data_IF_277750351890
#
_entry.id   IF_277750351890
#
_cell.length_a   1.000
_cell.length_b   1.000
_cell.length_c   1.000
_cell.angle_alpha   90.00
_cell.angle_beta   90.00
_cell.angle_gamma   90.00
#
_symmetry.space_group_name_H-M   'P 1'
#
loop_
_entity.id
_entity.type
_entity.pdbx_description
1 polymer ?
#
# COMPACT_ATOMS: atom_id res chain seq x y z
N UNK A 1 -5.60 39.90 23.62
CA UNK A 1 -5.87 38.10 24.20
C UNK A 1 -7.06 38.37 23.23
N UNK A 2 -8.05 39.33 22.86
CA UNK A 2 -9.59 39.75 22.30
C UNK A 2 -9.26 39.40 20.50
N UNK A 3 -8.22 39.82 20.20
CA UNK A 3 -7.63 40.06 18.59
C UNK A 3 -7.31 38.56 18.41
N UNK A 4 -6.96 37.89 18.91
CA UNK A 4 -5.76 36.42 18.76
C UNK A 4 -6.62 35.65 19.33
N UNK A 5 -8.11 35.58 19.86
CA UNK A 5 -9.01 34.82 20.58
C UNK A 5 -8.20 33.46 21.33
N UNK A 6 -7.43 34.05 22.34
CA UNK A 6 -6.39 33.72 23.44
C UNK A 6 -7.42 34.04 24.42
N UNK A 7 -7.02 32.64 25.41
CA UNK A 7 -7.73 33.16 26.97
C UNK A 7 -6.23 33.20 28.02
N UNK A 8 -6.87 33.74 28.93
CA UNK A 8 -5.69 33.23 30.33
C UNK A 8 -6.16 32.63 31.15
N UNK A 9 -4.81 31.89 31.33
CA UNK A 9 -4.87 30.50 32.39
C UNK A 9 -4.02 30.71 33.37
N UNK A 10 -4.46 30.10 34.43
CA UNK A 10 -3.59 30.58 35.78
C UNK A 10 -3.04 29.16 36.20
N UNK A 11 -2.09 28.94 36.35
CA UNK A 11 -1.05 27.49 36.43
C UNK A 11 -0.20 27.87 37.17
N UNK A 12 0.00 26.54 38.06
CA UNK A 12 0.72 26.49 38.92
C UNK A 12 1.12 24.91 38.81
N UNK A 13 3.01 25.09 38.58
CA UNK A 13 3.47 23.60 38.50
C UNK A 13 4.08 23.53 39.90
N UNK A 14 4.10 21.96 40.24
CA UNK A 14 4.53 21.29 41.81
C UNK A 14 5.30 20.35 41.01
N UNK A 15 6.37 20.32 41.95
CA UNK A 15 7.58 19.27 41.40
C UNK A 15 7.99 18.86 43.17
N UNK A 16 7.45 17.52 43.37
CA UNK A 16 7.94 16.95 44.31
C UNK A 16 8.92 15.32 44.40
N UNK A 17 9.69 16.21 45.11
CA UNK A 17 10.99 15.35 45.27
C UNK A 17 10.66 14.25 46.38
N UNK A 18 11.27 12.95 46.68
CA UNK A 18 11.37 12.17 46.94
C UNK A 18 12.63 11.18 47.22
N UNK A 19 12.93 11.06 48.67
CA UNK A 19 13.69 10.04 48.78
C UNK A 19 14.06 9.02 50.32
N UNK A 20 14.65 8.55 50.19
CA UNK A 20 14.76 6.98 51.36
C UNK A 20 15.62 8.03 52.45
N UNK A 21 16.49 9.24 52.68
CA UNK A 21 16.50 9.73 53.63
C UNK A 21 16.56 11.40 53.47
N UNK A 22 16.73 12.06 54.52
CA UNK A 22 16.83 13.79 54.24
C UNK A 22 17.85 13.87 53.87
N UNK A 23 19.17 13.71 53.95
CA UNK A 23 20.49 14.09 53.38
C UNK A 23 19.96 13.98 51.60
N UNK A 24 19.82 12.87 51.48
CA UNK A 24 19.35 12.79 49.46
C UNK A 24 18.21 13.42 49.43
N UNK A 25 17.40 13.94 49.77
CA UNK A 25 16.42 14.83 49.75
C UNK A 25 16.81 15.84 49.41
N UNK A 26 17.77 16.67 50.71
CA UNK A 26 17.92 18.08 50.40
C UNK A 26 18.93 18.06 49.07
N UNK A 27 19.66 17.24 48.87
CA UNK A 27 20.87 16.84 47.41
C UNK A 27 19.12 17.15 46.60
N UNK A 28 18.66 15.99 45.95
CA UNK A 28 17.91 15.92 45.11
C UNK A 28 16.73 17.68 45.01
N UNK A 29 16.35 17.78 46.00
CA UNK A 29 15.75 19.53 45.97
C UNK A 29 16.47 20.54 45.70
N UNK A 30 18.56 20.35 46.20
CA UNK A 30 18.84 21.37 45.44
C UNK A 30 19.50 21.44 44.19
N UNK A 31 19.68 19.70 43.35
CA UNK A 31 19.92 19.46 42.27
C UNK A 31 18.45 19.80 41.29
N UNK A 32 17.14 19.78 41.52
CA UNK A 32 16.35 20.22 41.02
C UNK A 32 16.31 21.92 40.63
N UNK A 33 16.70 22.58 42.00
CA UNK A 33 16.86 23.98 41.83
C UNK A 33 17.56 24.53 40.59
N UNK A 34 18.51 23.98 40.68
CA UNK A 34 20.24 24.56 40.47
C UNK A 34 19.45 24.23 38.38
N UNK A 35 19.07 23.25 38.32
CA UNK A 35 18.50 22.78 36.77
C UNK A 35 17.67 23.34 36.47
N UNK A 36 16.37 24.37 37.67
CA UNK A 36 15.53 25.16 37.01
C UNK A 36 16.19 26.93 36.99
N UNK A 37 16.96 26.72 37.60
CA UNK A 37 17.84 28.21 37.69
C UNK A 37 18.88 28.20 36.26
N UNK A 38 18.91 27.23 36.10
CA UNK A 38 19.65 27.25 34.19
C UNK A 38 19.02 27.25 33.63
N UNK A 39 17.94 27.18 33.52
CA UNK A 39 16.58 27.73 32.40
C UNK A 39 15.93 28.81 32.95
N UNK A 40 16.69 29.78 33.81
CA UNK A 40 15.53 30.99 34.16
C UNK A 40 14.58 31.20 34.81
N UNK A 41 14.38 29.51 35.13
CA UNK A 41 13.65 29.22 36.39
C UNK A 41 13.12 29.61 38.10
N UNK A 42 12.73 30.09 38.42
CA UNK A 42 12.83 30.27 40.12
C UNK A 42 11.65 29.47 40.18
N UNK A 43 12.14 28.56 41.51
CA UNK A 43 11.68 27.38 42.35
C UNK A 43 11.52 27.73 43.63
N UNK A 44 10.24 27.69 44.07
CA UNK A 44 9.73 28.25 45.82
C UNK A 44 9.30 26.96 46.17
N UNK A 45 10.34 27.24 48.00
CA UNK A 45 9.69 25.97 48.43
C UNK A 45 8.63 26.01 49.05
N UNK A 46 7.70 25.42 49.13
CA UNK A 46 6.26 25.27 49.83
C UNK A 46 6.63 24.63 51.64
N UNK A 47 7.22 25.32 51.86
CA UNK A 47 7.64 25.28 53.86
C UNK A 47 6.14 25.75 54.14
N UNK A 48 5.58 24.89 54.89
CA UNK A 48 4.80 25.07 56.41
C UNK A 48 3.33 24.49 55.30
N UNK A 49 3.19 24.57 53.77
CA UNK A 49 2.29 24.27 52.57
C UNK A 49 2.35 22.90 52.55
N UNK A 50 2.59 21.77 53.01
CA UNK A 50 3.11 20.62 52.61
C UNK A 50 1.77 19.99 52.22
N UNK A 51 0.73 20.03 52.93
CA UNK A 51 -0.74 19.76 52.67
C UNK A 51 -1.24 19.98 52.00
N UNK A 52 -1.12 21.20 51.36
CA UNK A 52 -1.95 21.91 50.09
C UNK A 52 -1.28 21.68 49.28
N UNK A 53 0.03 21.45 49.07
CA UNK A 53 0.62 21.06 48.06
C UNK A 53 0.53 19.25 47.38
N UNK A 54 0.48 18.73 48.48
CA UNK A 54 -0.25 17.52 48.26
C UNK A 54 -1.57 17.37 47.65
N UNK A 55 -2.68 18.26 48.19
CA UNK A 55 -4.31 17.93 47.80
C UNK A 55 -4.18 19.16 46.25
N UNK A 56 -3.18 19.72 46.31
CA UNK A 56 -3.38 20.58 44.60
C UNK A 56 -2.48 19.91 43.23
N UNK A 57 -1.36 18.62 44.30
CA UNK A 57 -1.25 17.62 43.24
C UNK A 57 -2.16 16.53 42.95
N UNK A 58 -3.36 16.31 43.45
CA UNK A 58 -4.00 15.11 43.51
C UNK A 58 -5.02 15.49 42.74
N UNK A 59 -5.60 14.77 41.18
CA UNK A 59 -6.62 15.10 40.39
C UNK A 59 -8.62 14.95 40.85
N UNK A 60 -8.52 16.28 41.96
CA UNK A 60 -9.32 16.28 42.43
C UNK A 60 -10.00 17.87 42.53
N UNK A 61 -9.46 18.52 41.04
CA UNK A 61 -9.99 19.61 40.81
C UNK A 61 -9.84 20.91 41.67
N UNK A 62 -8.82 20.67 42.78
CA UNK A 62 -8.79 22.15 44.15
C UNK A 62 -7.05 22.21 43.39
N UNK A 63 -6.84 23.61 43.31
CA UNK A 63 -5.94 24.13 43.92
C UNK A 63 -5.36 25.05 45.36
N UNK A 64 -4.93 24.89 45.87
CA UNK A 64 -4.97 25.46 47.21
C UNK A 64 -3.66 26.00 47.47
N UNK A 65 -2.75 26.00 46.59
CA UNK A 65 -1.40 27.01 46.42
C UNK A 65 -1.61 28.39 46.05
N UNK A 66 -1.38 29.18 46.56
CA UNK A 66 -1.54 30.81 45.66
C UNK A 66 -0.60 31.36 44.62
N UNK A 67 0.40 30.00 44.47
CA UNK A 67 1.44 30.61 43.71
C UNK A 67 1.01 30.53 42.28
N UNK A 68 1.10 31.08 41.76
CA UNK A 68 -0.06 31.35 40.30
C UNK A 68 1.02 32.18 38.98
N UNK A 69 1.19 31.42 37.59
CA UNK A 69 1.33 32.01 36.54
C UNK A 69 0.44 32.40 35.59
N UNK A 70 0.07 33.37 34.67
CA UNK A 70 -1.13 33.85 34.00
C UNK A 70 0.06 33.57 32.75
N UNK A 71 -0.58 32.34 31.82
CA UNK A 71 -0.33 31.79 30.73
C UNK A 71 -1.49 32.42 29.60
N UNK A 72 -1.00 32.49 28.35
CA UNK A 72 -2.16 32.47 27.24
C UNK A 72 -2.35 30.92 26.93
N UNK A 73 -3.09 31.13 26.01
CA UNK A 73 -3.82 30.09 25.51
C UNK A 73 -2.31 29.35 24.80
N UNK A 74 -2.19 29.91 23.62
CA UNK A 74 -0.35 29.22 23.27
C UNK A 74 0.76 29.12 24.11
N UNK A 75 0.59 29.85 25.40
CA UNK A 75 2.27 29.04 26.12
C UNK A 75 1.35 28.30 27.12
N UNK A 76 0.27 28.50 27.47
CA UNK A 76 -0.27 27.30 28.04
C UNK A 76 -0.81 25.52 27.09
N UNK A 77 -0.60 25.50 26.31
CA UNK A 77 -0.68 24.38 24.67
C UNK A 77 0.83 23.83 24.96
N UNK A 78 2.08 24.55 25.28
CA UNK A 78 3.55 23.70 25.43
C UNK A 78 3.55 23.14 26.36
N UNK A 79 2.39 22.85 27.70
CA UNK A 79 2.76 21.78 28.47
C UNK A 79 1.41 20.76 28.12
N UNK A 80 0.60 20.91 27.59
CA UNK A 80 -0.04 19.69 26.49
C UNK A 80 0.86 18.25 26.37
N UNK A 81 1.00 17.48 27.08
CA UNK A 81 2.02 16.50 26.84
C UNK A 81 1.54 16.08 25.43
N UNK A 82 1.97 15.95 24.83
CA UNK A 82 2.15 15.69 23.27
C UNK A 82 2.46 14.39 23.40
N UNK A 83 1.48 13.15 23.73
CA UNK A 83 2.60 12.13 23.86
C UNK A 83 2.80 11.38 22.16
N UNK A 84 3.75 10.87 21.79
CA UNK A 84 3.43 10.44 20.36
C UNK A 84 2.14 9.53 20.08
N UNK A 85 1.92 9.60 18.70
CA UNK A 85 1.06 8.97 18.27
C UNK A 85 0.85 7.70 18.12
N UNK A 86 0.28 6.93 18.61
CA UNK A 86 0.29 5.37 18.78
C UNK A 86 -0.40 4.05 17.82
N UNK A 87 -0.17 3.46 16.98
CA UNK A 87 -1.21 2.49 16.32
C UNK A 87 -0.49 1.64 17.07
N UNK A 88 -1.89 0.63 17.71
CA UNK A 88 -1.77 -0.12 18.14
C UNK A 88 -2.87 -0.39 18.44
N UNK A 89 -3.50 -2.01 17.12
CA UNK A 89 -5.06 -2.93 17.45
C UNK A 89 -5.24 -3.98 17.74
N UNK A 90 -5.80 -4.84 17.67
CA UNK A 90 -6.06 -5.97 18.67
C UNK A 90 -6.61 -6.66 16.91
N UNK A 91 -6.79 -7.75 17.23
CA UNK A 91 -7.69 -8.62 16.43
C UNK A 91 -6.96 -9.24 15.06
N UNK A 92 -7.40 -8.66 14.13
CA UNK A 92 -6.18 -9.30 12.74
C UNK A 92 -5.50 -7.83 12.23
N UNK A 93 -4.78 -7.55 13.20
CA UNK A 93 -3.78 -6.50 13.04
C UNK A 93 -2.51 -7.06 13.14
N UNK A 94 -1.33 -6.53 11.99
CA UNK A 94 -0.54 -6.80 11.07
C UNK A 94 0.71 -6.33 11.99
N UNK A 95 1.74 -6.51 12.11
CA UNK A 95 3.04 -5.96 12.87
C UNK A 95 3.74 -4.72 11.51
N UNK A 96 4.17 -4.19 11.63
CA UNK A 96 4.77 -3.30 10.97
C UNK A 96 5.94 -2.37 11.46
N UNK A 97 6.71 -2.95 12.50
CA UNK A 97 7.60 -2.32 13.23
C UNK A 97 7.73 -1.37 14.58
N UNK A 98 8.40 -0.69 15.31
CA UNK A 98 8.55 -0.30 16.45
C UNK A 98 8.17 1.03 16.09
N UNK A 99 7.54 1.92 17.05
CA UNK A 99 7.27 3.84 16.48
C UNK A 99 8.73 4.47 17.23
N UNK A 100 9.41 5.15 16.30
CA UNK A 100 10.68 5.27 16.58
C UNK A 100 10.66 6.29 17.95
N UNK A 101 9.90 6.90 17.75
CA UNK A 101 9.81 8.17 19.03
C UNK A 101 9.26 7.23 20.64
N UNK A 102 8.23 6.55 20.59
CA UNK A 102 7.77 5.41 21.77
C UNK A 102 8.85 4.23 21.71
N UNK A 103 8.89 3.76 20.56
CA UNK A 103 9.79 2.10 20.90
C UNK A 103 8.49 0.94 20.87
N UNK A 104 6.76 1.81 21.05
CA UNK A 104 6.08 0.88 20.95
C UNK A 104 5.56 0.20 19.54
N UNK A 105 5.09 -1.44 19.59
CA UNK A 105 4.66 -1.75 18.13
C UNK A 105 3.91 -1.19 17.78
N UNK A 106 3.91 -1.30 16.41
CA UNK A 106 2.93 -0.56 15.62
C UNK A 106 2.18 -1.87 15.08
N UNK A 107 0.98 -1.65 15.45
CA UNK A 107 0.16 -3.08 15.06
C UNK A 107 -1.38 -2.11 14.30
N UNK A 108 -1.53 -2.43 13.26
CA UNK A 108 -3.11 -1.88 12.43
C UNK A 108 -3.16 -3.03 11.68
N UNK A 109 -4.33 -3.02 11.14
CA UNK A 109 -5.17 -3.88 10.43
C UNK A 109 -6.27 -2.84 9.14
N UNK A 110 -5.16 -3.27 8.16
CA UNK A 110 -6.16 -2.16 7.43
C UNK A 110 -7.13 -2.24 6.31
N UNK A 111 -8.04 -3.51 7.32
CA UNK A 111 -9.58 -3.80 6.80
C UNK A 111 -10.55 -2.82 7.39
N UNK A 112 -9.99 -1.76 8.80
CA UNK A 112 -10.75 -0.88 9.40
C UNK A 112 -10.61 0.52 8.70
N UNK A 113 -9.51 0.64 7.61
CA UNK A 113 -9.14 1.63 6.81
C UNK A 113 -10.98 1.92 6.21
N UNK A 114 -11.31 3.19 5.89
CA UNK A 114 -12.05 3.62 4.89
C UNK A 114 -11.91 3.25 3.24
N UNK A 115 -10.57 3.47 2.83
CA UNK A 115 -10.15 3.02 1.83
C UNK A 115 -8.88 1.82 2.28
N UNK A 116 -9.00 0.52 2.28
CA UNK A 116 -7.59 -0.20 2.51
C UNK A 116 -6.95 -0.37 1.56
N UNK A 117 -6.89 -0.03 0.67
CA UNK A 117 -5.93 0.62 -0.53
C UNK A 117 -4.34 0.92 0.06
N UNK A 118 -3.52 0.49 -0.30
CA UNK A 118 -1.95 0.71 -0.07
C UNK A 118 -1.10 0.96 -0.79
N UNK A 119 -0.15 1.97 -0.28
CA UNK A 119 1.30 2.14 -1.32
C UNK A 119 2.18 2.04 -0.24
N UNK A 120 3.63 0.94 -1.17
CA UNK A 120 5.31 1.66 -0.34
C UNK A 120 6.09 1.66 -1.09
N UNK A 121 6.32 3.09 -1.00
CA UNK A 121 7.28 3.98 -1.54
C UNK A 121 9.13 3.83 -1.03
N UNK A 122 9.86 4.28 -1.68
CA UNK A 122 11.08 4.29 -1.42
C UNK A 122 12.27 4.20 -2.68
N UNK A 123 13.45 4.15 -2.51
CA UNK A 123 14.27 4.08 -2.99
C UNK A 123 15.31 2.65 -3.13
N UNK A 124 15.26 2.41 -4.05
CA UNK A 124 16.22 0.87 -4.53
C UNK A 124 17.24 0.80 -2.92
N UNK A 125 17.21 -0.54 -2.47
CA UNK A 125 17.67 -0.57 -1.10
C UNK A 125 17.42 0.19 -0.21
N UNK A 126 16.06 -0.01 0.31
CA UNK A 126 15.53 1.00 1.29
C UNK A 126 14.45 0.25 2.00
N UNK A 127 14.59 -1.19 1.42
CA UNK A 127 13.58 -2.36 2.23
C UNK A 127 12.21 -2.52 1.25
N UNK A 128 11.61 -1.97 0.64
CA UNK A 128 10.35 -1.72 -0.26
C UNK A 128 9.81 -3.27 -0.25
N UNK A 129 10.56 -4.52 -1.09
CA UNK A 129 10.29 -5.85 -1.27
C UNK A 129 10.42 -6.68 0.11
N UNK A 130 11.20 -6.26 0.97
CA UNK A 130 11.36 -6.70 2.22
C UNK A 130 10.00 -6.47 3.09
N UNK A 131 9.33 -4.73 3.29
CA UNK A 131 8.80 -5.06 3.73
C UNK A 131 6.89 -5.52 3.46
N UNK A 132 7.07 -5.42 2.24
CA UNK A 132 5.87 -6.07 1.58
C UNK A 132 5.83 -7.70 1.76
N UNK A 133 7.08 -8.64 1.66
CA UNK A 133 7.16 -9.32 2.00
C UNK A 133 6.94 -9.82 3.64
N UNK A 134 7.12 -8.81 4.12
CA UNK A 134 7.18 -9.02 5.83
C UNK A 134 5.33 -8.84 5.76
N UNK A 135 4.88 -8.16 5.48
CA UNK A 135 3.63 -7.96 5.43
C UNK A 135 2.88 -9.01 5.32
N UNK A 136 3.31 -9.26 3.75
CA UNK A 136 2.70 -10.81 3.40
C UNK A 136 2.36 -11.90 4.09
N UNK A 137 3.76 -12.31 4.73
CA UNK A 137 4.20 -13.24 5.46
C UNK A 137 3.05 -12.87 6.88
N UNK A 138 3.16 -12.03 7.54
CA UNK A 138 1.68 -11.91 8.99
C UNK A 138 0.58 -11.77 8.37
N UNK A 139 0.24 -11.49 7.30
CA UNK A 139 -0.55 -11.48 6.39
C UNK A 139 -1.32 -13.11 6.52
N UNK A 140 -0.67 -13.77 6.05
CA UNK A 140 -0.81 -15.29 5.81
C UNK A 140 -0.51 -16.00 7.31
N UNK A 141 -0.01 -15.90 8.13
CA UNK A 141 0.11 -16.45 9.40
C UNK A 141 -0.96 -15.76 10.25
N UNK A 142 -1.61 -14.43 10.22
CA UNK A 142 -2.75 -14.06 11.23
C UNK A 142 -3.71 -13.90 10.60
N UNK A 143 -4.32 -13.99 9.53
CA UNK A 143 -5.51 -13.89 8.64
C UNK A 143 -5.91 -15.04 7.62
N UNK A 144 -7.40 -15.19 7.14
CA UNK A 144 -7.79 -16.10 6.00
C UNK A 144 -7.60 -15.31 4.85
N UNK A 145 -7.12 -14.54 4.29
CA UNK A 145 -7.04 -13.28 3.40
C UNK A 145 -6.27 -14.15 2.50
N UNK A 146 -6.79 -14.44 1.40
CA UNK A 146 -5.89 -14.80 0.23
C UNK A 146 -4.87 -13.53 -0.31
N UNK A 147 -3.78 -13.74 -0.57
CA UNK A 147 -2.53 -13.28 -0.82
C UNK A 147 -2.40 -13.52 -2.54
N UNK A 148 -1.95 -12.23 -3.17
CA UNK A 148 -1.71 -12.41 -4.54
C UNK A 148 -0.44 -11.51 -5.07
N UNK A 149 0.51 -11.92 -5.60
CA UNK A 149 1.63 -10.92 -6.16
C UNK A 149 1.75 -11.39 -7.70
N UNK A 150 2.02 -9.63 -7.89
CA UNK A 150 2.33 -9.63 -9.16
C UNK A 150 4.00 -9.37 -8.99
N UNK A 151 4.91 -9.98 -9.64
CA UNK A 151 6.30 -10.17 -9.25
C UNK A 151 7.00 -10.12 -10.99
N UNK A 152 7.39 -8.79 -11.19
CA UNK A 152 8.13 -8.67 -12.66
C UNK A 152 9.30 -9.13 -12.39
N UNK A 153 9.79 -8.94 -11.14
CA UNK A 153 11.46 -8.78 -10.73
C UNK A 153 11.80 -10.30 -10.36
N UNK A 154 11.11 -11.30 -10.03
CA UNK A 154 11.13 -12.59 -9.20
C UNK A 154 12.01 -12.69 -8.13
N UNK A 155 11.53 -12.07 -7.29
CA UNK A 155 11.75 -11.44 -5.54
C UNK A 155 10.93 -12.53 -4.43
N UNK A 156 9.70 -13.09 -5.56
CA UNK A 156 8.74 -13.29 -3.82
C UNK A 156 8.87 -14.74 -3.92
N UNK A 157 9.15 -15.32 -5.02
CA UNK A 157 9.16 -16.97 -5.25
C UNK A 157 9.51 -17.90 -3.67
N UNK A 158 10.55 -17.44 -3.36
CA UNK A 158 11.16 -18.02 -1.77
C UNK A 158 10.31 -17.86 -1.15
N UNK A 159 9.97 -17.01 -0.74
CA UNK A 159 9.00 -16.73 0.12
C UNK A 159 7.82 -17.46 0.13
N UNK A 160 6.63 -17.59 -1.46
CA UNK A 160 5.95 -18.00 -1.29
C UNK A 160 5.85 -19.79 -1.85
N UNK A 161 6.73 -20.55 -1.89
CA UNK A 161 7.45 -21.78 -1.92
C UNK A 161 7.41 -21.85 -0.36
N UNK A 162 8.16 -21.57 0.20
CA UNK A 162 8.34 -22.00 1.63
C UNK A 162 7.13 -21.71 2.44
N UNK A 163 6.20 -20.85 2.30
CA UNK A 163 4.67 -20.88 2.99
C UNK A 163 3.68 -21.93 2.38
N UNK A 164 4.07 -22.58 1.38
CA UNK A 164 3.17 -23.74 0.24
C UNK A 164 2.33 -23.09 -0.38
N UNK A 165 2.52 -22.09 -0.86
CA UNK A 165 2.01 -21.18 -2.13
C UNK A 165 2.21 -21.53 -3.31
N UNK A 166 1.41 -20.62 -4.18
CA UNK A 166 2.32 -21.52 -5.89
C UNK A 166 2.77 -20.42 -6.23
N UNK A 167 3.52 -20.24 -7.28
CA UNK A 167 3.82 -19.98 -8.32
C UNK A 167 3.68 -19.95 -9.80
N UNK A 168 3.02 -19.30 -10.17
CA UNK A 168 3.07 -19.19 -11.48
C UNK A 168 3.73 -18.75 -13.02
N UNK A 169 4.72 -19.37 -13.77
CA UNK A 169 5.96 -18.38 -14.30
C UNK A 169 5.27 -18.55 -15.82
N UNK A 170 5.01 -16.71 -16.16
CA UNK A 170 4.43 -16.98 -17.38
C UNK A 170 5.55 -16.21 -18.11
N UNK A 171 6.55 -16.95 -19.72
CA UNK A 171 7.51 -16.56 -20.05
C UNK A 171 6.71 -17.17 -21.84
N UNK A 172 7.68 -16.95 -22.14
CA UNK A 172 7.81 -17.36 -23.99
C UNK A 172 8.02 -18.96 -24.09
N UNK A 173 8.89 -19.65 -22.86
CA UNK A 173 9.02 -21.09 -23.02
C UNK A 173 8.42 -21.68 -21.60
N UNK A 174 7.34 -21.15 -21.39
CA UNK A 174 6.89 -21.76 -20.08
C UNK A 174 5.79 -22.66 -20.34
N UNK A 175 5.35 -23.33 -19.90
CA UNK A 175 4.10 -24.45 -20.04
C UNK A 175 2.59 -23.97 -19.08
N UNK A 176 3.08 -22.89 -18.57
CA UNK A 176 1.83 -22.07 -17.32
C UNK A 176 0.89 -21.41 -17.95
N UNK A 177 0.11 -21.32 -18.54
CA UNK A 177 -0.65 -19.95 -19.38
C UNK A 177 -2.10 -19.67 -18.78
N UNK A 178 -1.86 -18.44 -18.80
CA UNK A 178 -3.43 -17.79 -18.44
C UNK A 178 -3.87 -16.88 -19.53
N UNK A 179 -5.24 -17.56 -19.94
CA UNK A 179 -5.75 -16.83 -20.62
C UNK A 179 -6.78 -15.62 -20.44
N UNK A 180 -6.23 -14.62 -21.34
CA UNK A 180 -6.71 -12.83 -21.04
C UNK A 180 -7.90 -12.98 -21.14
N UNK A 181 -9.06 -13.43 -21.63
CA UNK A 181 -10.65 -13.62 -22.06
C UNK A 181 -10.79 -14.58 -20.89
N UNK A 182 -10.28 -15.29 -19.99
CA UNK A 182 -11.64 -15.70 -18.40
C UNK A 182 -11.95 -14.69 -18.29
N UNK A 183 -13.44 -14.78 -17.83
CA UNK A 183 -14.33 -14.18 -17.00
C UNK A 183 -15.33 -15.05 -16.06
N UNK A 184 -15.34 -14.55 -14.74
CA UNK A 184 -16.49 -14.85 -14.02
C UNK A 184 -17.70 -14.27 -14.11
N UNK A 185 -18.73 -15.48 -14.12
CA UNK A 185 -19.56 -15.28 -14.54
C UNK A 185 -20.64 -14.63 -13.16
N UNK A 186 -20.44 -15.51 -12.10
CA UNK A 186 -21.05 -15.16 -10.61
C UNK A 186 -20.77 -13.52 -10.30
N UNK A 187 -20.83 -12.70 -11.22
CA UNK A 187 -21.31 -11.52 -10.33
C UNK A 187 -22.55 -10.97 -9.63
N UNK A 188 -22.54 -10.07 -9.02
CA UNK A 188 -23.46 -9.23 -8.10
C UNK A 188 -24.91 -9.01 -9.27
N UNK A 189 -25.93 -9.13 -8.88
CA UNK A 189 -26.89 -8.97 -9.84
C UNK A 189 -27.34 -6.92 -10.51
N UNK A 190 -26.15 -6.33 -10.09
CA UNK A 190 -25.78 -4.95 -10.49
C UNK A 190 -24.77 -4.62 -11.48
N UNK A 191 -23.69 -5.39 -11.33
CA UNK A 191 -22.99 -4.82 -12.32
C UNK A 191 -22.81 -6.33 -13.46
N UNK A 192 -22.37 -5.73 -14.69
CA UNK A 192 -22.61 -6.47 -15.81
C UNK A 192 -21.21 -6.83 -15.89
N UNK A 193 -20.98 -8.32 -16.11
CA UNK A 193 -19.25 -8.61 -15.95
C UNK A 193 -18.16 -8.68 -17.24
N UNK A 194 -19.65 -8.72 -18.81
CA UNK A 194 -19.04 -8.20 -19.75
C UNK A 194 -18.17 -6.43 -20.17
N UNK A 195 -19.36 -5.86 -19.12
CA UNK A 195 -18.46 -4.53 -19.49
C UNK A 195 -17.14 -4.51 -19.02
N UNK A 196 -16.98 -4.61 -17.35
CA UNK A 196 -15.52 -4.61 -17.24
C UNK A 196 -14.50 -5.64 -18.15
N UNK A 197 -15.14 -6.85 -18.29
CA UNK A 197 -13.93 -7.24 -19.60
C UNK A 197 -13.90 -6.65 -20.85
N UNK A 198 -14.79 -5.75 -20.86
CA UNK A 198 -14.72 -4.92 -22.50
C UNK A 198 -13.32 -3.97 -22.15
N UNK A 199 -13.51 -2.98 -21.27
CA UNK A 199 -12.40 -1.76 -20.63
C UNK A 199 -11.48 -2.94 -20.47
N UNK A 200 -11.22 -3.94 -20.12
CA UNK A 200 -9.92 -4.32 -19.89
C UNK A 200 -9.65 -5.09 -21.47
N UNK A 201 -10.13 -5.77 -21.83
CA UNK A 201 -9.69 -5.87 -23.77
C UNK A 201 -9.16 -4.47 -24.30
N UNK A 202 -9.93 -3.45 -24.11
CA UNK A 202 -10.14 -2.27 -24.40
C UNK A 202 -8.32 -1.58 -24.28
N UNK A 203 -8.24 -1.68 -22.63
CA UNK A 203 -6.84 -1.37 -22.55
C UNK A 203 -5.75 -2.57 -22.83
N UNK A 204 -5.78 -3.35 -22.81
CA UNK A 204 -5.24 -4.52 -23.91
C UNK A 204 -4.56 -4.04 -25.32
N UNK A 205 -5.92 -4.13 -25.86
CA UNK A 205 -5.67 -3.66 -27.22
C UNK A 205 -4.62 -2.24 -27.53
N UNK A 206 -4.88 -1.11 -26.46
CA UNK A 206 -4.39 0.42 -26.32
C UNK A 206 -2.51 -0.78 -26.34
N UNK A 207 -2.60 -1.11 -25.68
CA UNK A 207 -1.05 -1.41 -25.11
C UNK A 207 -0.82 -2.12 -26.52
N UNK A 208 -1.15 -2.81 -27.68
CA UNK A 208 -0.81 -3.55 -28.50
C UNK A 208 -0.64 -2.70 -29.43
N UNK A 209 -2.10 -1.92 -29.76
CA UNK A 209 -2.40 -1.49 -31.21
C UNK A 209 -1.80 0.65 -31.09
N UNK A 210 -2.32 1.28 -29.79
CA UNK A 210 -2.83 2.43 -29.67
C UNK A 210 -1.33 3.04 -29.94
N UNK A 211 -0.59 2.62 -29.77
CA UNK A 211 1.07 3.69 -30.38
C UNK A 211 0.87 4.93 -29.12
N UNK A 212 1.10 5.88 -30.00
CA UNK A 212 1.42 7.37 -28.62
C UNK A 212 0.11 8.15 -28.80
N UNK A 213 -0.91 7.78 -29.45
CA UNK A 213 -2.42 8.80 -29.88
C UNK A 213 -2.95 7.77 -28.98
N UNK A 214 -2.76 6.76 -28.85
CA UNK A 214 -4.00 5.59 -28.20
C UNK A 214 -4.90 5.25 -28.99
N UNK A 215 -5.85 4.58 -28.62
CA UNK A 215 -7.10 3.84 -30.05
C UNK A 215 -7.91 5.01 -29.64
N UNK A 216 -7.93 5.04 -31.34
CA UNK A 216 -8.96 5.91 -31.66
C UNK A 216 -10.75 5.36 -31.47
N UNK A 217 -11.87 6.62 -31.32
CA UNK A 217 -13.01 6.26 -31.27
C UNK A 217 -13.79 5.14 -32.11
N UNK A 218 -13.84 5.12 -33.34
CA UNK A 218 -14.40 3.86 -34.23
C UNK A 218 -13.52 2.70 -33.80
N UNK A 219 -12.25 2.31 -33.54
CA UNK A 219 -11.16 1.16 -32.95
C UNK A 219 -11.67 0.72 -31.58
N UNK A 220 -11.94 1.98 -30.58
CA UNK A 220 -13.08 1.38 -29.43
C UNK A 220 -14.37 1.06 -29.53
N UNK A 221 -15.09 1.13 -30.55
CA UNK A 221 -16.65 0.77 -30.89
C UNK A 221 -16.06 -0.47 -31.38
N UNK A 222 -15.13 -0.65 -32.33
CA UNK A 222 -15.06 -2.00 -33.30
C UNK A 222 -14.00 -3.74 -31.80
N UNK A 223 -13.81 -2.92 -30.97
CA UNK A 223 -13.05 -3.86 -29.99
C UNK A 223 -14.67 -4.31 -29.14
N UNK A 224 -14.91 -3.02 -28.80
CA UNK A 224 -16.25 -3.97 -27.96
C UNK A 224 -17.22 -4.50 -28.46
N UNK A 225 -17.76 -4.23 -29.80
CA UNK A 225 -18.72 -5.14 -30.70
C UNK A 225 -18.49 -6.22 -30.17
N UNK A 226 -16.38 -6.74 -31.06
CA UNK A 226 -16.18 -7.88 -31.00
C UNK A 226 -15.98 -8.78 -29.64
N UNK A 227 -15.89 -8.18 -28.57
CA UNK A 227 -15.81 -8.79 -27.31
C UNK A 227 -17.29 -9.12 -26.91
N UNK A 228 -18.51 -8.40 -27.08
CA UNK A 228 -19.42 -8.90 -27.34
C UNK A 228 -20.26 -10.54 -27.69
N UNK A 229 -19.32 -10.24 -29.35
CA UNK A 229 -19.66 -11.06 -29.84
C UNK A 229 -18.64 -12.63 -29.84
N UNK A 230 -17.57 -12.42 -28.87
CA UNK A 230 -16.90 -13.69 -28.83
C UNK A 230 -17.30 -14.26 -27.62
N UNK A 231 -18.01 -13.67 -26.65
CA UNK A 231 -18.83 -14.03 -25.63
C UNK A 231 -20.08 -14.93 -25.45
N UNK A 232 -20.68 -14.47 -27.07
CA UNK A 232 -21.82 -15.11 -27.00
C UNK A 232 -22.29 -16.47 -27.07
N UNK A 233 -21.07 -17.37 -27.40
CA UNK A 233 -21.69 -18.95 -27.31
C UNK A 233 -20.96 -18.98 -25.51
N UNK A 234 -20.33 -18.69 -24.84
CA UNK A 234 -19.79 -18.88 -23.89
C UNK A 234 -21.32 -18.25 -22.72
N UNK A 235 -21.63 -17.38 -23.13
CA UNK A 235 -22.75 -16.70 -22.10
C UNK A 235 -24.39 -17.66 -22.19
N UNK A 236 -24.39 -18.62 -23.24
CA UNK A 236 -25.26 -18.91 -23.69
C UNK A 236 -24.85 -20.33 -23.06
N UNK A 237 -24.17 -20.82 -23.03
CA UNK A 237 -23.96 -22.04 -22.23
C UNK A 237 -22.33 -21.84 -21.36
N UNK A 238 -22.22 -21.50 -20.39
CA UNK A 238 -20.75 -21.57 -19.50
C UNK A 238 -20.57 -22.89 -19.07
N UNK A 239 -19.56 -23.14 -20.18
CA UNK A 239 -18.62 -24.46 -19.76
C UNK A 239 -16.84 -23.87 -20.16
N UNK A 240 -15.94 -24.40 -19.50
CA UNK A 240 -14.50 -24.35 -19.54
C UNK A 240 -14.41 -24.13 -21.24
N UNK A 241 -14.71 -25.18 -21.70
CA UNK A 241 -14.31 -25.04 -23.04
C UNK A 241 -14.90 -24.66 -23.89
N UNK A 242 -16.12 -23.82 -23.77
CA UNK A 242 -16.48 -22.61 -24.45
C UNK A 242 -15.62 -21.17 -24.38
N UNK A 243 -15.40 -21.10 -23.43
CA UNK A 243 -14.08 -19.63 -22.70
C UNK A 243 -13.14 -19.40 -23.94
N UNK A 244 -13.41 -18.33 -24.69
CA UNK A 244 -12.81 -17.89 -25.63
C UNK A 244 -11.35 -17.39 -25.17
N UNK A 245 -10.25 -17.59 -26.55
CA UNK A 245 -9.10 -16.75 -25.86
C UNK A 245 -8.99 -16.27 -27.61
N UNK A 246 -7.85 -15.85 -26.94
CA UNK A 246 -6.78 -14.70 -27.70
C UNK A 246 -7.44 -14.80 -29.48
N UNK A 247 -7.06 -15.90 -29.68
CA UNK A 247 -7.46 -16.39 -31.25
C UNK A 247 -9.03 -15.89 -31.84
N UNK A 248 -9.69 -16.43 -30.96
CA UNK A 248 -11.10 -16.16 -30.91
C UNK A 248 -11.62 -14.72 -31.49
N UNK A 249 -11.60 -14.12 -30.69
CA UNK A 249 -10.89 -12.09 -30.87
C UNK A 249 -10.52 -12.05 -32.05
N UNK A 250 -9.50 -12.37 -32.03
CA UNK A 250 -8.57 -12.30 -33.51
C UNK A 250 -9.42 -12.71 -34.92
N UNK A 251 -9.97 -14.12 -34.69
CA UNK A 251 -10.90 -14.05 -35.86
C UNK A 251 -12.23 -13.76 -36.33
N UNK A 252 -12.61 -12.63 -35.07
CA UNK A 252 -13.82 -11.72 -35.21
C UNK A 252 -13.41 -10.44 -35.96
N UNK A 253 -12.32 -9.80 -35.23
CA UNK A 253 -11.84 -9.06 -36.05
C UNK A 253 -11.44 -8.84 -37.52
N UNK A 254 -10.52 -10.28 -37.37
CA UNK A 254 -10.53 -10.19 -39.18
C UNK A 254 -11.42 -10.69 -40.48
N UNK A 255 -12.56 -10.94 -39.38
CA UNK A 255 -14.00 -11.06 -40.21
C UNK A 255 -14.63 -10.12 -40.66
N UNK A 256 -14.37 -8.89 -39.93
CA UNK A 256 -15.05 -7.39 -39.89
C UNK A 256 -14.94 -6.93 -40.81
N UNK A 257 -15.31 -6.04 -41.97
CA UNK A 257 -15.33 -5.34 -43.06
C UNK A 257 -14.34 -3.94 -42.97
N UNK A 258 -14.38 -3.08 -41.94
CA UNK A 258 -13.63 -1.98 -41.51
C UNK A 258 -12.44 -2.20 -41.80
N UNK A 259 -11.83 -1.44 -41.89
CA UNK A 259 -10.31 -1.32 -42.45
C UNK A 259 -9.56 -1.22 -40.67
N UNK A 260 -10.29 -0.49 -39.98
CA UNK A 260 -9.76 -0.32 -38.65
C UNK A 260 -10.02 -1.44 -37.59
N UNK A 261 -10.37 -2.25 -38.10
CA UNK A 261 -10.99 -3.73 -37.76
C UNK A 261 -9.25 -4.45 -38.53
N UNK A 262 -9.49 -4.93 -39.83
CA UNK A 262 -8.30 -5.21 -40.40
C UNK A 262 -6.92 -4.98 -39.80
N UNK A 263 -6.46 -3.45 -39.18
CA UNK A 263 -5.24 -3.22 -38.43
C UNK A 263 -5.03 -3.73 -37.21
N UNK A 264 -6.38 -3.54 -36.35
CA UNK A 264 -6.51 -4.56 -35.29
C UNK A 264 -5.89 -5.45 -35.33
N UNK A 265 -6.65 -6.60 -36.31
CA UNK A 265 -6.30 -7.95 -36.17
C UNK A 265 -4.92 -8.13 -37.03
N UNK A 266 -4.17 -7.41 -37.48
CA UNK A 266 -3.11 -7.33 -38.10
C UNK A 266 -1.89 -7.60 -37.06
N UNK A 267 -2.05 -6.42 -35.70
CA UNK A 267 -1.52 -5.93 -34.80
C UNK A 267 -1.36 -7.17 -33.49
N UNK A 268 -2.57 -7.80 -33.83
CA UNK A 268 -3.01 -9.18 -32.25
C UNK A 268 -2.11 -10.31 -33.48
N UNK A 269 -2.05 -10.18 -34.41
CA UNK A 269 -1.32 -11.60 -35.34
C UNK A 269 0.04 -11.89 -34.50
N UNK A 270 1.09 -11.37 -34.12
CA UNK A 270 1.78 -12.20 -33.32
C UNK A 270 1.96 -11.93 -32.43
N UNK A 271 0.63 -11.52 -31.46
CA UNK A 271 0.36 -12.16 -30.46
C UNK A 271 -0.37 -13.80 -29.98
N UNK A 272 -1.34 -14.21 -31.59
CA UNK A 272 -2.04 -15.51 -31.82
C UNK A 272 -1.10 -16.25 -32.41
N UNK A 273 -0.60 -15.82 -33.06
CA UNK A 273 0.03 -16.95 -34.34
C UNK A 273 1.66 -16.68 -34.75
N UNK A 274 2.07 -15.24 -33.85
CA UNK A 274 3.66 -14.91 -33.82
C UNK A 274 4.25 -15.91 -32.67
N UNK A 275 5.78 -15.16 -32.39
CA UNK A 275 6.80 -15.44 -31.64
C UNK A 275 5.98 -14.90 -30.02
N UNK A 276 4.67 -14.19 -29.89
CA UNK A 276 4.25 -14.07 -28.91
C UNK A 276 3.11 -13.85 -28.31
N UNK A 277 3.00 -14.84 -28.51
CA UNK A 277 1.84 -16.22 -28.51
C UNK A 277 1.22 -16.61 -27.10
N UNK A 278 2.19 -16.22 -25.71
CA UNK A 278 2.22 -16.92 -24.66
C UNK A 278 0.70 -16.57 -24.23
N UNK A 279 -0.43 -15.64 -24.04
CA UNK A 279 -1.51 -15.22 -24.17
C UNK A 279 -2.24 -15.87 -25.20
N UNK A 280 -2.41 -16.19 -25.89
CA UNK A 280 -3.14 -17.34 -26.72
C UNK A 280 -3.34 -18.58 -26.30
N UNK A 281 -3.56 -19.09 -25.17
CA UNK A 281 -4.31 -20.38 -24.45
C UNK A 281 -4.90 -20.52 -23.07
N UNK A 282 -5.32 -21.44 -23.36
CA UNK A 282 -6.69 -21.70 -21.68
C UNK A 282 -5.54 -21.78 -20.91
N UNK A 283 -6.45 -21.40 -19.42
CA UNK A 283 -5.73 -21.54 -18.27
C UNK A 283 -5.69 -22.53 -18.05
N UNK A 284 -4.30 -23.20 -17.54
CA UNK A 284 -3.80 -24.72 -17.51
C UNK A 284 -3.16 -24.73 -15.56
N UNK A 285 -3.40 -23.41 -15.24
CA UNK A 285 -2.85 -23.39 -14.32
C UNK A 285 -3.76 -23.68 -12.56
N UNK A 286 -3.57 -24.09 -11.98
CA UNK A 286 -4.73 -23.57 -10.70
C UNK A 286 -4.01 -22.45 -9.87
N UNK A 287 -5.11 -21.33 -9.68
CA UNK A 287 -4.82 -20.45 -9.13
C UNK A 287 -5.54 -19.92 -7.93
N UNK A 288 -6.29 -21.21 -7.75
CA UNK A 288 -7.06 -20.97 -6.13
C UNK A 288 -6.26 -21.30 -4.73
N UNK A 289 -4.96 -21.22 -5.30
CA UNK A 289 -4.08 -21.34 -3.98
C UNK A 289 -4.48 -20.04 -3.04
N UNK A 290 -4.31 -20.35 -1.98
CA UNK A 290 -4.26 -19.04 -1.19
C UNK A 290 -3.20 -17.70 -0.99
N UNK A 291 -1.63 -18.76 -1.07
CA UNK A 291 -0.77 -17.70 -1.55
C UNK A 291 -0.39 -17.80 -3.27
N UNK A 292 -0.59 -16.79 -4.02
CA UNK A 292 0.00 -16.82 -5.68
C UNK A 292 1.00 -15.86 -5.82
N UNK A 293 1.79 -15.63 -6.95
CA UNK A 293 3.32 -15.39 -7.31
C UNK A 293 2.83 -15.77 -8.26
N UNK A 294 2.55 -14.57 -9.40
CA UNK A 294 2.61 -14.47 -10.54
C UNK A 294 4.15 -13.76 -11.08
N UNK A 295 4.99 -14.62 -11.72
CA UNK A 295 6.32 -14.48 -12.02
C UNK A 295 6.64 -14.11 -13.81
N UNK A 296 6.51 -12.59 -13.80
CA UNK A 296 6.34 -12.36 -15.04
C UNK A 296 7.57 -12.06 -15.88
N UNK A 297 8.87 -12.30 -15.15
CA UNK A 297 10.46 -11.78 -15.61
C UNK A 297 10.75 -11.56 -16.83
N UNK A 298 10.29 -13.14 -17.18
CA UNK A 298 11.14 -13.35 -18.66
C UNK A 298 9.70 -12.83 -19.48
N UNK A 299 8.91 -12.31 -18.96
CA UNK A 299 8.41 -11.38 -20.30
C UNK A 299 8.72 -10.31 -20.97
N UNK A 300 9.54 -10.48 -21.88
CA UNK A 300 10.14 -8.83 -22.35
C UNK A 300 9.42 -7.91 -22.46
N UNK A 301 10.23 -6.54 -22.62
CA UNK A 301 9.83 -5.32 -22.19
C UNK A 301 8.35 -5.58 -22.80
N UNK A 302 8.23 -5.54 -24.12
CA UNK A 302 6.46 -5.31 -24.68
C UNK A 302 5.84 -6.52 -23.95
N UNK A 303 5.67 -7.35 -23.49
CA UNK A 303 4.91 -8.35 -22.81
C UNK A 303 4.72 -8.05 -20.94
N UNK A 304 5.73 -7.27 -20.99
CA UNK A 304 6.02 -7.29 -19.42
C UNK A 304 4.77 -6.56 -18.87
N UNK A 305 4.36 -5.12 -19.39
CA UNK A 305 2.91 -4.60 -19.05
C UNK A 305 1.67 -5.02 -19.90
N UNK A 306 1.54 -5.92 -20.63
CA UNK A 306 0.70 -6.87 -20.81
C UNK A 306 0.25 -7.69 -19.85
N UNK A 307 1.68 -8.46 -19.51
CA UNK A 307 1.57 -9.38 -18.23
C UNK A 307 0.78 -8.62 -17.04
N UNK A 308 1.33 -8.10 -16.52
CA UNK A 308 0.71 -7.34 -15.34
C UNK A 308 -0.60 -6.52 -15.42
N UNK A 309 -0.95 -6.32 -16.63
CA UNK A 309 -2.42 -5.88 -16.86
C UNK A 309 -3.09 -7.22 -16.64
N UNK A 310 -3.07 -8.41 -17.56
CA UNK A 310 -3.70 -9.78 -17.65
C UNK A 310 -3.67 -10.13 -15.63
N UNK A 311 -2.25 -10.10 -15.33
CA UNK A 311 -2.68 -10.32 -13.81
C UNK A 311 -3.60 -9.94 -12.67
N UNK A 312 -3.43 -8.33 -13.44
CA UNK A 312 -4.23 -7.53 -12.62
C UNK A 312 -5.92 -7.71 -12.79
N UNK A 313 -6.47 -8.68 -14.00
CA UNK A 313 -7.62 -8.59 -14.68
C UNK A 313 -8.14 -10.16 -13.47
N UNK A 314 -7.04 -11.12 -13.55
CA UNK A 314 -7.27 -12.60 -12.88
C UNK A 314 -7.38 -11.70 -11.81
N UNK A 315 -6.49 -10.71 -10.87
CA UNK A 315 -6.83 -10.49 -9.50
C UNK A 315 -8.22 -10.52 -9.14
N UNK A 316 -8.82 -9.51 -10.23
CA UNK A 316 -10.11 -8.94 -9.93
C UNK A 316 -10.95 -10.43 -10.40
N UNK A 317 -11.18 -11.10 -10.87
CA UNK A 317 -11.54 -12.52 -11.35
C UNK A 317 -11.15 -12.89 -9.62
N UNK A 318 -10.46 -12.89 -9.07
CA UNK A 318 -10.56 -13.82 -7.82
C UNK A 318 -11.13 -13.36 -6.28
N UNK A 319 -11.21 -11.40 -6.43
CA UNK A 319 -11.88 -10.70 -5.72
C UNK A 319 -12.98 -10.69 -5.72
N UNK A 320 -13.85 -10.71 -6.81
CA UNK A 320 -15.04 -11.19 -6.89
C UNK A 320 -15.96 -12.96 -6.13
N UNK A 321 -14.91 -13.51 -6.74
CA UNK A 321 -14.88 -14.77 -6.20
C UNK A 321 -15.09 -14.92 -4.49
N UNK A 322 -14.23 -14.62 -3.95
CA UNK A 322 -14.06 -14.14 -2.65
C UNK A 322 -14.74 -13.23 -2.02
N UNK A 323 -15.70 -12.11 -2.51
CA UNK A 323 -16.28 -11.26 -2.08
C UNK A 323 -18.10 -11.99 -1.35
N UNK A 324 -17.91 -13.56 -2.15
CA UNK A 324 -19.39 -14.60 -2.04
C UNK A 324 -19.29 -14.98 -1.13
N UNK A 325 -17.65 -15.38 -0.71
CA UNK A 325 -16.96 -16.48 0.58
C UNK A 325 -16.84 -15.61 1.57
N UNK A 326 -17.23 -13.98 1.77
CA UNK A 326 -16.86 -13.39 2.79
C UNK A 326 -15.21 -12.78 3.34
N UNK A 327 -14.43 -13.27 2.06
CA UNK A 327 -13.08 -13.73 2.61
C UNK A 327 -12.38 -12.00 1.58
N UNK A 328 -11.20 -11.55 2.19
CA UNK A 328 -10.77 -10.37 1.53
C UNK A 328 -9.62 -11.12 0.69
N UNK A 329 -8.79 -10.00 -0.63
CA UNK A 329 -7.87 -10.51 -1.43
C UNK A 329 -7.25 -9.47 -0.85
N UNK A 330 -5.92 -9.64 -0.35
CA UNK A 330 -4.21 -8.66 -0.56
C UNK A 330 -3.70 -8.66 -1.80
N UNK A 331 -3.69 -7.90 -2.64
CA UNK A 331 -2.85 -7.74 -4.03
C UNK A 331 -1.80 -6.95 -4.17
N UNK A 332 -0.43 -7.33 -4.03
CA UNK A 332 0.91 -6.56 -4.55
C UNK A 332 1.27 -6.32 -5.71
N UNK A 333 1.32 -5.40 -5.96
CA UNK A 333 1.89 -4.97 -7.20
C UNK A 333 3.46 -4.53 -7.28
N UNK A 334 4.25 -5.20 -8.01
CA UNK A 334 5.80 -4.42 -7.64
C UNK A 334 6.26 -3.78 -9.11
N UNK A 335 6.72 -3.01 -9.27
CA UNK A 335 6.89 -2.18 -10.36
C UNK A 335 6.05 -1.42 -10.72
N UNK A 336 4.53 -1.06 -10.15
CA UNK A 336 3.48 -0.54 -10.02
C UNK A 336 3.44 0.43 -11.16
N UNK A 337 4.32 1.56 -11.15
CA UNK A 337 4.41 2.41 -11.78
C UNK A 337 4.19 2.35 -13.30
N UNK A 338 4.99 0.91 -13.74
CA UNK A 338 4.72 0.70 -15.40
C UNK A 338 3.17 0.18 -15.86
N UNK A 339 2.37 0.23 -14.84
CA UNK A 339 1.17 0.02 -15.27
C UNK A 339 0.51 1.81 -16.13
N UNK A 340 0.90 2.92 -15.03
CA UNK A 340 0.04 4.06 -15.26
C UNK A 340 1.03 4.80 -15.87
N UNK A 341 2.00 4.74 -16.65
CA UNK A 341 2.12 5.23 -18.02
C UNK A 341 1.34 5.54 -19.09
N UNK A 342 0.43 4.95 -19.38
CA UNK A 342 -0.53 4.66 -20.45
C UNK A 342 -1.68 4.98 -20.16
N UNK A 343 -2.46 5.86 -20.65
CA UNK A 343 -3.82 6.43 -20.00
C UNK A 343 -4.73 5.80 -20.03
N UNK A 344 -5.10 4.75 -20.93
CA UNK A 344 -5.77 3.68 -20.64
C UNK A 344 -5.59 2.69 -19.31
N UNK A 345 -4.30 2.19 -19.77
CA UNK A 345 -4.17 1.34 -18.61
C UNK A 345 -4.22 2.12 -17.09
N UNK A 346 -3.76 2.90 -16.96
CA UNK A 346 -3.71 3.97 -15.75
C UNK A 346 -5.49 4.01 -15.59
N UNK A 347 -6.04 4.86 -16.58
CA UNK A 347 -7.38 4.57 -16.04
C UNK A 347 -7.87 3.63 -15.62
N UNK A 348 -8.15 2.16 -16.40
CA UNK A 348 -8.15 0.60 -15.86
C UNK A 348 -7.77 0.47 -14.41
N UNK A 349 -6.46 0.66 -14.13
CA UNK A 349 -6.08 0.58 -12.92
C UNK A 349 -6.20 1.18 -11.69
N UNK A 350 -6.92 2.62 -11.86
CA UNK A 350 -7.35 3.52 -11.20
C UNK A 350 -9.14 2.79 -10.98
N UNK A 351 -9.47 2.46 -11.87
CA UNK A 351 -11.06 2.02 -11.77
C UNK A 351 -11.10 1.09 -10.75
N UNK A 352 -10.14 -0.37 -11.34
CA UNK A 352 -10.25 -1.17 -10.64
C UNK A 352 -9.86 -0.98 -8.87
N UNK A 353 -8.68 0.03 -8.53
CA UNK A 353 -8.22 0.25 -7.22
C UNK A 353 -9.34 0.64 -6.95
N UNK A 354 -10.72 1.73 -7.27
CA UNK A 354 -11.56 2.27 -6.84
C UNK A 354 -12.36 0.81 -6.45
N UNK A 355 -12.82 -0.32 -6.94
CA UNK A 355 -13.91 -1.16 -7.17
C UNK A 355 -13.01 -2.33 -6.28
N UNK A 356 -11.95 -2.48 -5.64
CA UNK A 356 -10.84 -3.43 -5.11
C UNK A 356 -11.58 -2.94 -3.70
N UNK A 357 -12.02 -1.58 -3.17
CA UNK A 357 -12.54 -1.53 -1.55
C UNK A 357 -13.56 -1.96 -1.07
N UNK A 358 -15.11 -1.81 -2.26
CA UNK A 358 -16.56 -2.38 -2.46
C UNK A 358 -16.46 -3.85 -1.96
N UNK A 359 -14.97 -4.24 -2.87
CA UNK A 359 -15.11 -6.12 -2.95
C UNK A 359 -13.99 -6.65 -2.22
N UNK A 360 -13.77 -5.66 -1.32
CA UNK A 360 -13.12 -7.18 -0.16
C UNK A 360 -11.75 -7.12 -0.91
N UNK A 361 -11.30 -6.56 -2.25
CA UNK A 361 -9.42 -6.61 -2.47
C UNK A 361 -9.13 -5.40 -1.58
N UNK A 362 -7.47 -5.64 -1.53
CA UNK A 362 -6.87 -4.65 -0.49
C UNK A 362 -5.54 -4.35 -1.23
N UNK A 363 -5.67 -3.65 -2.53
CA UNK A 363 -4.24 -3.64 -3.35
C UNK A 363 -2.97 -2.89 -2.71
N UNK A 364 -1.94 -3.49 -2.98
CA UNK A 364 -0.61 -2.42 -2.52
C UNK A 364 0.21 -2.15 -3.68
N UNK A 365 0.47 -1.15 -4.46
CA UNK A 365 1.20 -0.63 -5.10
C UNK A 365 3.14 -0.66 -4.51
N UNK A 366 3.74 -1.04 -5.33
CA UNK A 366 5.22 -1.01 -4.76
C UNK A 366 5.87 -0.43 -5.78
N UNK A 367 6.62 0.57 -5.46
CA UNK A 367 7.30 1.42 -6.37
C UNK A 367 8.40 2.00 -6.01
N UNK A 368 9.64 2.84 -6.86
CA UNK A 368 10.65 3.64 -6.53
C UNK A 368 10.38 5.34 -6.98
N UNK A 369 9.69 4.51 -8.19
CA UNK A 369 9.41 5.77 -9.10
C UNK A 369 8.15 6.56 -8.67
N UNK A 370 8.47 7.81 -7.85
CA UNK A 370 7.01 8.69 -6.99
C UNK A 370 6.98 9.85 -8.36
N UNK A 371 8.03 10.01 -9.42
CA UNK A 371 7.25 10.99 -10.55
C UNK A 371 6.76 10.64 -11.30
N UNK A 372 6.65 9.49 -11.44
CA UNK A 372 5.71 8.80 -12.69
C UNK A 372 4.22 8.55 -11.99
N UNK A 373 4.29 8.66 -10.50
CA UNK A 373 3.31 8.05 -9.75
C UNK A 373 2.23 9.36 -9.94
N UNK A 374 2.82 10.93 -9.80
CA UNK A 374 2.29 12.06 -9.53
C UNK A 374 2.27 12.78 -11.12
N UNK A 375 2.37 12.20 -12.09
CA UNK A 375 2.69 12.88 -13.38
C UNK A 375 1.62 12.94 -14.04
N UNK A 376 0.08 12.29 -13.55
CA UNK A 376 -0.67 12.23 -14.31
C UNK A 376 -2.49 12.67 -12.97
N UNK A 377 -3.18 13.05 -13.58
CA UNK A 377 -4.39 13.41 -12.46
C UNK A 377 -5.17 11.61 -12.20
N UNK A 378 -5.14 11.02 -12.91
CA UNK A 378 -5.91 9.41 -13.10
C UNK A 378 -4.88 9.25 -11.47
N UNK A 379 -3.93 9.44 -11.68
CA UNK A 379 -3.04 8.70 -10.56
C UNK A 379 -2.85 9.26 -9.33
N UNK A 380 -2.59 10.48 -9.32
CA UNK A 380 -3.28 11.60 -7.92
C UNK A 380 -5.02 10.84 -7.22
N UNK A 381 -5.96 9.94 -8.26
CA UNK A 381 -6.66 9.29 -7.81
C UNK A 381 -6.55 7.91 -6.52
N UNK A 382 -5.48 7.64 -7.21
CA UNK A 382 -4.54 6.49 -6.13
C UNK A 382 -4.23 6.74 -5.00
N UNK A 383 -3.69 8.16 -4.98
CA UNK A 383 -2.63 8.62 -3.85
C UNK A 383 -4.32 8.32 -2.33
N UNK A 384 -5.29 9.50 -3.29
CA UNK A 384 -6.40 9.97 -2.71
C UNK A 384 -7.15 8.76 -2.10
N UNK A 385 -7.40 7.33 -2.68
CA UNK A 385 -7.74 6.36 -2.35
C UNK A 385 -7.16 5.51 -1.91
N UNK A 386 -6.16 5.91 -1.02
CA UNK A 386 -4.97 5.01 -0.61
C UNK A 386 -5.00 5.29 0.83
N UNK A 387 -5.54 5.10 2.10
CA UNK A 387 -5.39 5.47 3.64
C UNK A 387 -4.44 4.57 3.68
N UNK A 388 -3.38 3.85 3.50
CA UNK A 388 -1.86 2.90 4.15
C UNK A 388 -0.80 3.14 2.91
N UNK A 389 -0.13 4.42 3.55
CA UNK A 389 1.22 4.84 2.83
C UNK A 389 2.31 4.05 4.09
N UNK A 390 3.18 3.42 3.47
CA UNK A 390 4.52 2.73 3.92
C UNK A 390 5.50 4.13 3.45
N UNK A 391 6.13 4.65 4.00
CA UNK A 391 7.44 5.45 3.30
C UNK A 391 8.50 5.10 3.71
N UNK A 392 8.88 4.84 3.12
CA UNK A 392 10.88 4.43 3.51
C UNK A 392 11.70 5.82 2.51
N UNK A 393 12.87 5.07 3.04
CA UNK A 393 13.86 6.62 2.18
C UNK A 393 13.45 7.03 0.54
N UNK A 394 13.63 8.33 0.85
CA UNK A 394 13.59 8.79 -0.99
C UNK A 394 13.97 9.71 -0.96
N UNK A 395 14.79 9.70 -2.70
CA UNK A 395 15.52 10.68 -3.38
C UNK A 395 15.01 12.09 -3.32
N UNK A 396 16.37 12.70 -3.30
CA UNK A 396 16.20 14.26 -2.98
C UNK A 396 15.37 15.22 -3.32
N UNK A 397 14.76 14.77 -5.36
CA UNK A 397 14.03 15.34 -5.42
C UNK A 397 12.18 14.76 -5.64
N UNK A 398 12.40 13.57 -4.75
CA UNK A 398 10.74 13.34 -4.47
C UNK A 398 10.63 13.55 -3.36
N UNK A 399 11.39 13.65 -2.45
CA UNK A 399 11.06 14.06 -1.03
C UNK A 399 10.02 15.55 -1.20
N UNK A 400 10.48 16.73 -1.89
CA UNK A 400 9.62 17.83 -1.71
C UNK A 400 8.19 17.42 -2.51
N UNK A 401 7.94 16.69 -3.29
CA UNK A 401 6.81 16.44 -4.27
C UNK A 401 5.87 15.79 -3.22
N UNK A 402 6.09 14.63 -2.33
CA UNK A 402 5.54 13.97 -1.52
C UNK A 402 5.08 14.48 -0.17
N UNK A 403 6.22 15.07 0.63
CA UNK A 403 5.87 16.10 1.53
C UNK A 403 4.90 16.90 1.02
N UNK A 404 4.71 17.90 -0.22
CA UNK A 404 4.01 18.57 -0.63
C UNK A 404 2.87 17.70 -0.44
N UNK A 405 2.17 16.57 -1.34
CA UNK A 405 0.84 15.32 -1.44
C UNK A 405 0.78 14.89 -0.14
N UNK A 406 1.41 14.65 0.05
CA UNK A 406 1.37 13.80 1.56
C UNK A 406 1.19 14.52 3.09
N UNK A 407 1.52 15.90 2.93
CA UNK A 407 0.97 16.66 4.05
C UNK A 407 1.78 16.46 5.19
N UNK A 408 3.36 16.31 4.79
CA UNK A 408 4.45 15.83 5.82
C UNK A 408 5.18 16.98 6.28
N UNK A 409 5.21 17.12 7.58
CA UNK A 409 6.17 18.18 8.50
C UNK A 409 7.40 17.99 8.34
N UNK A 410 8.28 18.92 8.03
CA UNK A 410 9.32 19.35 8.55
C UNK A 410 10.08 18.37 9.52
N UNK A 411 9.40 18.37 10.57
CA UNK A 411 9.75 17.16 11.44
C UNK A 411 10.30 15.84 10.97
N UNK A 412 9.00 15.38 10.67
CA UNK A 412 8.56 14.16 9.82
C UNK A 412 9.81 13.58 8.55
N UNK A 413 9.52 14.82 7.46
CA UNK A 413 10.66 14.77 6.93
C UNK A 413 12.21 14.22 6.80
N UNK A 414 12.95 14.49 8.23
CA UNK A 414 13.99 13.66 8.63
C UNK A 414 13.91 11.96 8.71
N UNK A 415 12.77 11.41 9.16
CA UNK A 415 11.98 9.93 8.71
C UNK A 415 12.80 9.74 7.70
N UNK A 416 12.21 10.09 6.61
CA UNK A 416 12.47 9.55 4.91
C UNK A 416 13.96 10.18 4.14
N UNK A 417 14.47 10.73 4.86
CA UNK A 417 15.74 11.29 4.44
C UNK A 417 16.97 10.97 5.24
N UNK A 418 18.11 9.88 4.24
CA UNK A 418 19.04 9.09 4.78
C UNK A 418 18.80 8.57 6.25
N UNK A 419 17.43 7.75 5.86
CA UNK A 419 17.30 6.40 6.68
C UNK A 419 17.97 5.22 6.20
N UNK A 420 17.67 4.33 7.47
CA UNK A 420 18.44 2.88 6.62
C UNK A 420 17.11 2.33 6.32
N UNK A 421 17.25 1.03 5.72
CA UNK A 421 16.57 0.38 5.32
C UNK A 421 15.88 -0.28 6.27
N UNK A 422 14.46 -0.09 5.89
CA UNK A 422 12.91 -0.55 7.50
C UNK A 422 13.05 0.93 8.20
N UNK A 423 13.64 1.89 7.88
CA UNK A 423 13.08 3.25 8.37
C UNK A 423 12.11 4.06 8.06
N UNK A 424 11.49 4.92 8.30
CA UNK A 424 10.48 5.46 7.40
C UNK A 424 9.30 6.29 8.41
N UNK A 425 8.17 6.74 7.42
CA UNK A 425 6.83 6.79 7.62
C UNK A 425 5.75 6.04 7.77
N UNK A 426 4.74 5.76 8.63
CA UNK A 426 3.34 4.75 8.35
C UNK A 426 2.24 5.56 8.50
N UNK A 427 1.72 5.88 6.95
CA UNK A 427 0.22 6.60 7.10
C UNK A 427 -0.67 5.64 7.60
N UNK A 428 -1.85 5.66 8.40
CA UNK A 428 -2.99 4.68 8.46
C UNK A 428 -4.16 5.81 8.45
N UNK A 429 -4.84 6.11 8.17
CA UNK A 429 -5.61 6.80 7.51
C UNK A 429 -4.86 8.34 8.24
N UNK A 430 -5.48 9.14 8.96
CA UNK A 430 -4.97 10.50 9.26
C UNK A 430 -3.91 10.70 10.15
N UNK A 431 -3.65 9.61 10.60
CA UNK A 431 -2.73 9.25 11.40
C UNK A 431 -1.17 9.11 10.90
N UNK A 432 0.37 9.61 11.02
CA UNK A 432 1.46 9.86 10.62
C UNK A 432 2.57 9.12 11.68
N UNK A 433 2.83 7.71 11.52
CA UNK A 433 4.20 7.90 12.60
C UNK A 433 4.93 6.91 12.30
N UNK A 434 6.38 7.70 12.73
CA UNK A 434 7.68 7.52 12.49
C UNK A 434 7.72 6.00 12.95
N UNK A 435 8.50 4.97 11.76
CA UNK A 435 8.65 3.33 12.03
C UNK A 435 9.52 3.10 11.81
N UNK A 436 10.57 1.95 12.66
CA UNK A 436 12.22 1.66 12.37
C UNK A 436 10.99 -0.23 12.57
N UNK A 437 12.02 -0.70 11.44
CA UNK A 437 11.71 -2.84 11.22
C UNK A 437 12.54 -2.94 11.75
N UNK A 438 13.16 -3.43 12.81
CA UNK A 438 14.77 -4.09 12.39
C UNK A 438 14.46 -5.31 13.05
N UNK A 439 14.05 -6.10 11.69
CA UNK A 439 14.21 -7.88 11.85
C UNK A 439 15.51 -8.66 12.21
N UNK A 440 15.35 -9.32 12.80
CA UNK A 440 17.03 -10.54 13.20
C UNK A 440 17.51 -10.92 12.38
N UNK A 441 18.39 -10.57 11.68
CA UNK A 441 19.45 -11.21 10.59
C UNK A 441 19.77 -12.63 10.38
N UNK A 442 19.74 -13.24 11.66
CA UNK A 442 20.31 -14.21 11.94
C UNK A 442 19.26 -15.42 11.74
N UNK A 443 17.96 -15.40 11.21
CA UNK A 443 17.24 -15.81 11.17
C UNK A 443 17.01 -16.30 9.87
N UNK A 444 16.14 -17.88 9.64
CA UNK A 444 15.89 -18.22 8.32
C UNK A 444 14.75 -17.74 7.17
N UNK A 445 13.75 -16.82 8.06
CA UNK A 445 12.78 -16.15 7.48
C UNK A 445 13.47 -14.81 6.95
N UNK A 446 14.70 -13.83 7.57
CA UNK A 446 15.10 -12.85 6.73
C UNK A 446 15.79 -13.24 6.01
N UNK A 447 16.49 -14.16 5.92
CA UNK A 447 17.17 -15.19 4.39
C UNK A 447 16.32 -15.01 3.52
N UNK A 448 15.34 -15.66 3.46
CA UNK A 448 13.95 -15.71 2.33
C UNK A 448 13.53 -14.88 2.46
N UNK A 449 13.42 -13.61 3.12
CA UNK A 449 12.63 -12.44 2.45
C UNK A 449 13.73 -11.38 1.98
N UNK A 450 15.19 -11.27 2.41
CA UNK A 450 16.34 -10.78 1.59
C UNK A 450 16.38 -10.84 0.09
N UNK A 451 16.28 -9.17 -0.46
CA UNK A 451 16.81 -9.39 -1.70
C UNK A 451 18.46 -9.54 -1.98
N UNK A 452 19.47 -9.33 -1.32
CA UNK A 452 20.85 -8.89 -1.18
C UNK A 452 20.89 -10.32 -1.42
N UNK A 453 21.62 -10.49 -2.35
CA UNK A 453 22.62 -11.51 -3.26
C UNK A 453 23.32 -12.16 -2.08
N UNK A 454 24.12 -11.21 -1.20
CA UNK A 454 25.37 -12.10 -0.27
C UNK A 454 24.27 -12.21 0.69
N UNK A 455 23.36 -12.23 1.14
CA UNK A 455 22.44 -12.41 2.54
C UNK A 455 21.22 -13.55 2.23
N UNK A 456 21.14 -13.83 0.77
CA UNK A 456 20.07 -14.87 0.48
C UNK A 456 20.71 -16.83 0.73
N UNK A 457 19.94 -17.20 0.83
CA UNK A 457 20.05 -18.89 1.37
C UNK A 457 19.82 -19.45 -0.56
N UNK A 458 20.66 -19.02 -1.21
CA UNK A 458 21.11 -19.48 -2.80
C UNK A 458 22.34 -20.29 -2.84
N UNK A 459 21.81 -21.05 -2.49
CA UNK A 459 22.43 -22.58 -2.32
C UNK A 459 21.62 -24.22 -2.02
#
# INVERSE_FOLDING_TARGET
LQTRNERLFLVTILIMNTATNRQKLENAVFQTAAIAQKYNCALKRLDFQQEEGLMSSLPIGVNQVEIERGLTTSSTAVFVPFTTQELFQGGEALYYGLNALSNNMIMVDRKQLKNPNGLILGTPGSGKSFSAKREMTNAFLITEDDIIVCDPEAEYFPLVQKLGGQVIRISPVSTDYINPLDINTNYSEEENPLTLKSDFILSMCELIVGGKDGLQPVEKTIIDRSVRMVYQEFLADPKPEKMPILEDLYNILRNQKEPEAQRIATALEIYVHGSLNVFNHRTNVDVNNRFVCYDIRELGKQLKKLGMLIVQDQVWNRVTINRAQHKATRYYMDEFHLLLKEEQTAAYSVEIWKRFRKWGGIPTGITQNVKDLLASREVENIFENSDFVYLLNQASGDRQILSNALNISPSQQNYITNSNAGEGLIFYGSTIVPFKDDFPKDTQLYRIMTTKLEETELN
#
